data_IF_427967227898
#
_entry.id   IF_427967227898
#
_cell.length_a   1.000
_cell.length_b   1.000
_cell.length_c   1.000
_cell.angle_alpha   90.00
_cell.angle_beta   90.00
_cell.angle_gamma   90.00
#
_symmetry.space_group_name_H-M   'P 1'
#
loop_
_entity.id
_entity.type
_entity.pdbx_description
1 polymer ?
#
# COMPACT_ATOMS: atom_id res chain seq x y z
N UNK A 1 2.95 -3.54 7.47
CA UNK A 1 2.40 -3.22 6.28
C UNK A 1 2.76 -4.15 5.15
N UNK A 2 1.25 -4.43 4.69
CA UNK A 2 1.74 -5.42 3.26
C UNK A 2 0.03 -5.10 2.01
N UNK A 3 0.56 -4.95 1.28
CA UNK A 3 -1.05 -5.07 0.09
C UNK A 3 -0.76 -6.13 -0.40
N UNK A 4 -1.50 -6.72 -0.77
CA UNK A 4 -1.95 -8.27 -1.25
C UNK A 4 -0.73 -9.00 -0.87
N UNK A 5 -0.58 -9.41 0.42
CA UNK A 5 0.75 -10.30 0.79
C UNK A 5 1.92 -9.06 0.29
N UNK A 6 2.18 -8.23 -0.54
CA UNK A 6 3.53 -7.40 -0.90
C UNK A 6 3.94 -6.82 0.36
N UNK A 7 4.98 -6.15 0.57
CA UNK A 7 5.70 -5.82 1.88
C UNK A 7 5.79 -3.94 1.26
N UNK A 8 5.28 -3.01 2.10
CA UNK A 8 5.42 -2.00 1.61
C UNK A 8 7.01 -1.83 1.44
N UNK A 9 7.62 -1.32 0.33
CA UNK A 9 9.36 -0.64 0.28
C UNK A 9 9.31 -0.15 1.49
N UNK A 10 10.92 -0.67 2.09
CA UNK A 10 11.27 0.51 2.88
C UNK A 10 12.78 1.07 2.10
N UNK A 11 12.85 2.61 2.85
CA UNK A 11 13.95 3.37 2.46
C UNK A 11 15.13 3.15 3.29
N UNK A 12 16.13 2.98 2.42
CA UNK A 12 17.83 2.51 3.26
C UNK A 12 17.48 1.55 3.99
N UNK A 13 18.93 1.53 4.92
CA UNK A 13 19.45 0.78 6.18
C UNK A 13 18.55 1.07 7.66
N UNK A 14 17.83 2.63 7.22
CA UNK A 14 17.01 2.78 8.64
C UNK A 14 15.45 2.29 8.94
N UNK A 15 15.31 1.19 8.00
CA UNK A 15 13.83 0.79 8.27
C UNK A 15 12.42 1.45 8.05
N UNK A 16 12.17 2.74 7.09
CA UNK A 16 11.38 3.48 7.34
C UNK A 16 10.57 2.92 5.88
N UNK A 17 9.54 3.25 6.09
CA UNK A 17 8.25 3.17 4.85
C UNK A 17 8.57 3.84 3.41
N UNK A 18 8.85 2.91 2.38
CA UNK A 18 8.71 4.21 1.51
C UNK A 18 7.03 4.80 1.43
N UNK A 19 7.17 5.80 1.82
CA UNK A 19 5.78 6.35 2.29
C UNK A 19 5.35 7.79 2.80
N UNK A 20 4.48 8.44 1.86
CA UNK A 20 4.81 9.87 2.37
C UNK A 20 2.83 10.45 2.31
N UNK A 21 3.18 11.42 3.46
CA UNK A 21 1.46 12.30 3.58
C UNK A 21 1.35 13.36 1.91
N UNK A 22 0.31 12.87 1.27
CA UNK A 22 -0.38 14.05 0.17
C UNK A 22 -1.43 13.85 -0.22
N UNK A 23 -2.14 14.68 -0.44
CA UNK A 23 -3.24 14.88 -0.22
C UNK A 23 -3.57 14.70 -2.02
N UNK A 24 -3.36 13.37 -2.82
CA UNK A 24 -3.28 12.68 -3.94
C UNK A 24 -4.76 12.96 -4.64
N UNK A 25 -6.39 12.91 -4.07
CA UNK A 25 -7.54 13.13 -4.88
C UNK A 25 -7.92 14.37 -4.50
N UNK A 26 -7.37 15.13 -3.69
CA UNK A 26 -7.64 16.53 -4.36
C UNK A 26 -8.89 16.86 -2.59
N UNK A 27 -9.52 16.47 -2.06
CA UNK A 27 -10.00 16.27 -1.01
C UNK A 27 -10.13 17.03 -0.02
N UNK A 28 -8.51 17.46 0.04
CA UNK A 28 -8.09 18.85 1.47
C UNK A 28 -8.18 17.79 2.48
N UNK A 29 -7.59 16.46 2.70
CA UNK A 29 -7.36 15.56 3.35
C UNK A 29 -6.03 15.14 2.92
N UNK A 30 -4.97 14.69 4.03
CA UNK A 30 -3.72 14.23 3.42
C UNK A 30 -4.16 12.55 3.58
N UNK A 31 -3.24 12.17 2.03
CA UNK A 31 -3.41 10.64 2.10
C UNK A 31 -2.08 10.11 2.63
N UNK A 32 -2.01 8.46 2.75
CA UNK A 32 -1.11 8.15 3.27
C UNK A 32 -0.22 7.17 1.16
N UNK A 33 0.23 7.97 1.09
CA UNK A 33 1.15 7.52 0.16
C UNK A 33 2.47 6.30 -0.02
N UNK A 34 1.76 5.32 -0.58
CA UNK A 34 2.58 3.89 0.13
C UNK A 34 3.52 3.40 -0.99
N UNK A 35 4.42 3.30 -1.63
CA UNK A 35 5.46 2.56 -2.71
C UNK A 35 5.28 0.96 -2.03
N UNK A 36 4.84 0.02 -2.68
CA UNK A 36 5.05 -1.33 -2.66
C UNK A 36 6.34 -1.74 -3.67
N UNK A 37 6.57 -3.25 -3.02
CA UNK A 37 7.39 -3.68 -4.44
C UNK A 37 6.34 -4.64 -5.54
N UNK A 38 6.73 -4.05 -6.42
CA UNK A 38 5.45 -5.34 -7.50
C UNK A 38 6.27 -6.07 -7.69
N UNK A 39 7.80 -6.21 -8.04
CA UNK A 39 8.90 -7.77 -8.27
C UNK A 39 7.86 -8.85 -7.70
N UNK A 40 7.87 -8.64 -6.73
CA UNK A 40 7.17 -10.12 -5.87
C UNK A 40 5.58 -10.25 -6.08
N UNK A 41 4.99 -9.71 -6.89
CA UNK A 41 3.67 -9.50 -6.95
C UNK A 41 3.16 -10.00 -8.29
N UNK A 42 2.63 -11.63 -8.16
CA UNK A 42 2.13 -12.08 -9.31
C UNK A 42 1.10 -11.60 -9.93
N UNK A 43 0.92 -10.23 -9.95
CA UNK A 43 0.12 -9.28 -10.57
C UNK A 43 -0.41 -9.86 -12.11
N UNK A 44 -1.29 -10.69 -12.04
CA UNK A 44 -1.52 -11.03 -13.66
C UNK A 44 -2.47 -9.75 -14.00
N UNK A 45 -2.30 -9.93 -15.45
CA UNK A 45 -3.54 -8.72 -16.06
C UNK A 45 -4.65 -8.97 -15.83
N UNK A 46 -6.02 -7.73 -15.76
CA UNK A 46 -7.27 -8.14 -15.26
C UNK A 46 -7.56 -7.42 -14.01
N UNK A 47 -8.19 -7.84 -13.51
CA UNK A 47 -9.25 -7.45 -11.76
C UNK A 47 -8.04 -8.88 -11.03
N UNK A 48 -7.81 -8.03 -9.47
CA UNK A 48 -7.52 -8.41 -8.34
C UNK A 48 -7.98 -7.60 -7.33
N UNK A 49 -8.02 -8.48 -6.29
CA UNK A 49 -8.70 -8.12 -4.91
C UNK A 49 -6.91 -7.35 -4.55
N UNK A 50 -6.94 -5.82 -3.85
CA UNK A 50 -6.10 -5.92 -3.09
C UNK A 50 -6.24 -5.61 -1.68
N UNK A 51 -5.66 -6.14 -0.74
CA UNK A 51 -6.12 -6.31 0.75
C UNK A 51 -4.88 -5.43 1.24
N UNK A 52 -5.06 -4.28 1.94
CA UNK A 52 -4.17 -3.65 2.69
C UNK A 52 -4.09 -3.97 4.05
N UNK A 53 -3.09 -4.72 5.05
CA UNK A 53 -3.19 -5.12 6.67
C UNK A 53 -1.93 -3.85 7.02
N UNK A 54 -2.50 -3.48 8.33
CA UNK A 54 -1.41 -2.80 8.72
C UNK A 54 -1.70 -2.71 10.48
N UNK A 55 -1.06 -2.27 11.00
CA UNK A 55 -1.24 -1.87 12.55
C UNK A 55 -0.87 -0.11 12.68
N UNK A 56 -1.75 0.37 13.65
CA UNK A 56 -1.55 2.07 14.06
C UNK A 56 -0.89 2.03 14.87
N UNK A 57 0.00 3.28 15.37
CA UNK A 57 0.81 3.59 16.17
C UNK A 57 0.15 2.86 17.70
N UNK A 58 -0.93 3.24 17.70
CA UNK A 58 -1.33 2.66 19.19
C UNK A 58 -1.75 1.18 19.33
N UNK A 59 -1.64 0.60 18.28
CA UNK A 59 -1.47 -0.94 18.34
C UNK A 59 -2.68 -1.09 17.66
N UNK A 60 -3.56 -0.13 17.11
CA UNK A 60 -4.95 -1.14 16.24
C UNK A 60 -4.69 -1.83 15.36
N UNK A 61 -5.03 -3.13 14.58
CA UNK A 61 -4.98 -3.72 13.12
C UNK A 61 -5.97 -3.26 12.75
N UNK A 62 -5.69 -2.71 11.50
CA UNK A 62 -6.32 -2.18 10.35
C UNK A 62 -7.11 -3.30 9.12
N UNK A 63 -7.63 -3.23 8.54
CA UNK A 63 -7.73 -3.91 7.46
C UNK A 63 -8.56 -3.48 6.53
N UNK A 64 -7.88 -3.12 5.47
CA UNK A 64 -8.83 -2.66 3.83
C UNK A 64 -9.07 -3.56 2.33
N UNK A 65 -9.24 -3.27 1.54
CA UNK A 65 -9.85 -4.22 0.57
C UNK A 65 -10.17 -3.27 -0.54
N UNK A 66 -9.94 -3.11 -1.73
CA UNK A 66 -10.48 -3.03 -3.11
C UNK A 66 -10.45 -3.58 -4.01
N UNK A 67 -10.97 -3.91 -5.28
CA UNK A 67 -10.71 -4.11 -6.39
C UNK A 67 -10.05 -3.32 -7.46
N UNK A 68 -8.73 -3.95 -7.77
CA UNK A 68 -7.95 -3.05 -8.70
C UNK A 68 -8.29 -3.97 -9.76
N UNK A 69 -7.99 -2.92 -11.21
CA UNK A 69 -7.44 -3.49 -12.65
C UNK A 69 -6.17 -3.23 -13.28
N UNK A 70 -5.74 -3.89 -13.10
CA UNK A 70 -3.98 -4.03 -13.75
C UNK A 70 -4.28 -4.00 -15.69
N UNK A 71 -3.31 -3.25 -15.87
CA UNK A 71 -3.65 -2.63 -17.33
C UNK A 71 -2.24 -2.29 -17.71
N UNK A 72 -1.75 -2.71 -19.20
CA UNK A 72 -0.43 -2.71 -19.77
C UNK A 72 0.00 -1.33 -19.81
#
# INVERSE_FOLDING_TARGET
MSLAGAKVRLLGRGGRYSASFQDVNGDGRLDLLCHVETASFFLELGESLAVLEAETLDGRAIRGQETIRIVP
#
